data_IF_812392629656
#
_entry.id   IF_812392629656
#
_cell.length_a   1.000
_cell.length_b   1.000
_cell.length_c   1.000
_cell.angle_alpha   90.00
_cell.angle_beta   90.00
_cell.angle_gamma   90.00
#
_symmetry.space_group_name_H-M   'P 1'
#
loop_
_entity.id
_entity.type
_entity.pdbx_description
1 polymer ?
#
# COMPACT_ATOMS: atom_id res chain seq x y z
N UNK A 1 11.03 52.48 -39.39
CA UNK A 1 9.93 51.93 -38.66
C UNK A 1 9.43 50.75 -39.67
N UNK A 2 9.07 49.76 -38.62
CA UNK A 2 8.08 48.67 -39.29
C UNK A 2 8.62 47.59 -39.39
N UNK A 3 9.37 46.11 -38.32
CA UNK A 3 9.23 45.82 -38.02
C UNK A 3 7.97 44.20 -38.66
N UNK A 4 8.53 42.88 -38.76
CA UNK A 4 7.99 42.34 -38.59
C UNK A 4 8.62 40.94 -39.32
N UNK A 5 8.95 39.80 -38.37
CA UNK A 5 9.64 38.53 -38.81
C UNK A 5 9.11 37.58 -37.48
N UNK A 6 8.83 36.28 -37.68
CA UNK A 6 9.35 35.34 -38.84
C UNK A 6 7.68 34.16 -38.70
N UNK A 7 7.82 32.73 -39.32
CA UNK A 7 7.33 31.46 -38.94
C UNK A 7 6.48 31.00 -40.13
N UNK A 8 7.57 30.47 -41.33
CA UNK A 8 7.09 29.63 -42.32
C UNK A 8 7.29 28.07 -41.37
N UNK A 9 5.95 27.73 -41.06
CA UNK A 9 5.43 26.90 -41.28
C UNK A 9 6.56 25.44 -41.09
N UNK A 10 6.54 24.58 -40.26
CA UNK A 10 6.73 23.26 -40.31
C UNK A 10 5.73 22.43 -39.79
N UNK A 11 4.92 21.59 -41.00
CA UNK A 11 4.15 20.73 -40.42
C UNK A 11 4.67 19.53 -40.94
N UNK A 12 4.49 18.70 -39.38
CA UNK A 12 4.67 17.30 -39.05
C UNK A 12 3.13 16.77 -38.61
N UNK A 13 2.51 16.31 -39.25
CA UNK A 13 1.13 15.41 -38.74
C UNK A 13 2.19 14.35 -39.03
N UNK A 14 2.29 13.46 -38.02
CA UNK A 14 2.19 11.70 -38.19
C UNK A 14 1.73 11.37 -36.70
N UNK A 15 0.23 10.94 -37.02
CA UNK A 15 -0.26 9.84 -36.56
C UNK A 15 -0.22 8.64 -35.41
N UNK A 16 -0.87 8.71 -34.36
CA UNK A 16 -1.42 7.32 -34.29
C UNK A 16 -2.03 7.79 -32.82
N UNK A 17 -3.72 7.25 -33.00
CA UNK A 17 -4.67 6.48 -31.91
C UNK A 17 -5.32 7.09 -31.08
N UNK A 18 -6.31 7.69 -30.88
CA UNK A 18 -6.77 8.13 -29.49
C UNK A 18 -6.94 6.51 -28.73
N UNK A 19 -6.04 6.00 -28.02
CA UNK A 19 -6.09 4.78 -27.10
C UNK A 19 -5.54 4.48 -26.57
N UNK A 20 -4.08 5.12 -26.19
CA UNK A 20 -3.21 4.29 -24.88
C UNK A 20 -3.47 5.66 -24.48
N UNK A 21 -4.02 5.96 -23.50
CA UNK A 21 -3.83 6.10 -21.98
C UNK A 21 -2.94 5.32 -21.48
N UNK A 22 -0.91 5.82 -21.44
CA UNK A 22 -0.71 5.29 -20.39
C UNK A 22 -0.70 5.08 -19.26
N UNK A 23 -1.32 3.73 -19.06
CA UNK A 23 -1.55 3.68 -17.88
C UNK A 23 -0.42 3.58 -16.78
N UNK A 24 -0.05 4.83 -16.62
CA UNK A 24 0.69 4.80 -15.79
C UNK A 24 1.14 3.95 -14.36
N UNK A 25 2.18 3.05 -13.97
CA UNK A 25 1.84 2.44 -12.91
C UNK A 25 1.47 3.10 -11.50
N UNK A 26 0.19 2.94 -11.07
CA UNK A 26 0.50 3.75 -9.43
C UNK A 26 1.79 4.49 -8.84
N UNK A 27 1.70 5.10 -8.34
CA UNK A 27 2.96 5.10 -7.38
C UNK A 27 2.88 4.25 -6.06
N UNK A 28 4.77 4.08 -5.51
CA UNK A 28 4.68 3.06 -4.77
C UNK A 28 3.97 3.92 -3.21
N UNK A 29 3.56 2.66 -2.30
CA UNK A 29 3.16 2.79 -1.45
C UNK A 29 3.94 4.02 -0.66
N UNK A 30 3.16 5.57 0.03
CA UNK A 30 3.92 6.36 0.80
C UNK A 30 4.70 5.38 2.08
N UNK A 31 5.59 6.07 3.30
CA UNK A 31 6.01 5.85 4.39
C UNK A 31 4.60 5.87 4.84
N UNK A 32 4.08 6.93 5.41
CA UNK A 32 2.68 6.79 5.73
C UNK A 32 2.04 5.47 5.61
N UNK A 33 1.42 4.97 4.34
CA UNK A 33 0.90 4.22 4.15
C UNK A 33 1.97 2.18 4.56
N UNK A 34 2.94 2.64 4.56
CA UNK A 34 3.84 1.49 5.07
C UNK A 34 3.91 1.12 6.62
N UNK A 35 3.61 2.54 7.14
CA UNK A 35 3.00 2.16 8.33
C UNK A 35 2.27 1.58 9.00
N UNK A 36 1.12 2.13 8.00
CA UNK A 36 -0.39 0.85 8.54
C UNK A 36 -0.44 -0.37 8.03
N UNK A 37 0.60 -0.65 6.86
CA UNK A 37 0.72 -2.00 6.76
C UNK A 37 1.62 -2.93 7.46
N UNK A 38 2.72 -2.27 8.38
CA UNK A 38 2.86 -2.97 9.61
C UNK A 38 2.02 -2.94 10.79
N UNK A 39 1.01 -1.97 11.39
CA UNK A 39 0.41 -1.73 12.12
C UNK A 39 -0.98 -3.26 11.77
N UNK A 40 -1.05 -2.77 10.84
CA UNK A 40 -2.27 -4.28 10.23
C UNK A 40 -1.65 -5.76 10.23
N UNK A 41 -0.27 -6.05 9.80
CA UNK A 41 0.53 -7.06 10.24
C UNK A 41 0.41 -7.54 11.43
N UNK A 42 0.45 -6.54 12.61
CA UNK A 42 1.01 -6.31 13.64
C UNK A 42 -0.29 -7.28 14.70
N UNK A 43 -1.57 -6.61 14.46
CA UNK A 43 -2.89 -6.89 15.19
C UNK A 43 -3.54 -8.32 14.34
N UNK A 44 -3.01 -8.58 12.98
CA UNK A 44 -3.46 -9.68 12.36
C UNK A 44 -2.98 -10.84 12.76
N UNK A 45 -1.10 -10.83 13.27
CA UNK A 45 -0.38 -11.41 13.91
C UNK A 45 -0.58 -11.84 15.16
N UNK A 46 -1.56 -10.52 16.25
CA UNK A 46 -1.72 -10.76 17.37
C UNK A 46 -3.24 -11.51 17.30
N UNK A 47 -3.98 -11.35 16.71
CA UNK A 47 -4.97 -12.10 16.03
C UNK A 47 -4.88 -13.91 15.94
N UNK A 48 -3.92 -14.18 15.13
CA UNK A 48 -3.64 -15.37 14.94
C UNK A 48 -2.87 -16.19 16.24
N UNK A 49 -2.22 -15.23 16.83
CA UNK A 49 -1.49 -15.98 17.86
C UNK A 49 -1.96 -16.20 19.05
N UNK A 50 -3.50 -15.40 19.15
CA UNK A 50 -4.37 -15.65 20.43
C UNK A 50 -5.08 -16.96 20.12
N UNK A 51 -5.37 -17.53 19.10
CA UNK A 51 -5.59 -18.88 18.81
C UNK A 51 -4.71 -19.87 19.04
N UNK A 52 -3.53 -19.73 18.62
CA UNK A 52 -2.71 -20.94 18.68
C UNK A 52 -2.00 -20.83 19.59
N UNK A 53 -1.95 -19.88 20.48
CA UNK A 53 -0.33 -19.66 21.37
C UNK A 53 -0.77 -18.05 22.40
N UNK A 54 -1.87 -18.71 23.22
CA UNK A 54 -2.34 -17.51 24.24
C UNK A 54 -1.57 -16.84 24.42
N UNK A 55 -0.80 -17.47 25.66
CA UNK A 55 0.37 -16.92 26.34
C UNK A 55 1.54 -15.59 25.68
N UNK A 56 1.52 -17.10 24.43
CA UNK A 56 2.61 -15.53 23.23
C UNK A 56 1.96 -14.32 23.20
N UNK A 57 0.36 -14.41 22.92
CA UNK A 57 -0.40 -13.46 22.51
C UNK A 57 -0.65 -12.28 23.68
N UNK A 58 -0.50 -13.09 24.57
CA UNK A 58 -0.75 -11.71 25.42
C UNK A 58 0.50 -10.75 26.10
N UNK A 59 1.89 -11.32 25.89
CA UNK A 59 2.61 -11.02 25.94
C UNK A 59 3.04 -9.77 25.13
N UNK A 60 2.44 -10.22 23.71
CA UNK A 60 3.10 -9.51 22.65
C UNK A 60 1.89 -7.98 22.79
N UNK A 61 0.57 -8.38 22.90
CA UNK A 61 -0.57 -7.64 23.62
C UNK A 61 -0.15 -6.31 24.54
N UNK A 62 0.74 -6.53 25.43
CA UNK A 62 1.44 -6.09 26.52
C UNK A 62 3.06 -4.85 25.82
N UNK A 63 2.74 -5.64 25.26
CA UNK A 63 4.27 -4.87 24.66
C UNK A 63 3.88 -3.87 23.01
N UNK A 64 2.46 -4.30 22.93
CA UNK A 64 1.95 -3.89 21.34
C UNK A 64 1.48 -2.31 21.51
N UNK A 65 2.60 -1.68 20.62
CA UNK A 65 2.88 -0.17 20.26
C UNK A 65 2.51 0.26 18.54
N UNK A 66 1.34 0.40 18.51
CA UNK A 66 1.08 0.85 17.26
C UNK A 66 1.71 2.05 16.21
N UNK A 67 2.17 2.48 15.13
CA UNK A 67 2.75 3.85 14.24
C UNK A 67 1.51 4.48 14.49
N UNK A 68 0.28 4.35 14.21
CA UNK A 68 -0.83 5.43 13.87
C UNK A 68 -1.23 5.31 15.18
N UNK A 69 -1.97 6.49 15.59
CA UNK A 69 -2.95 6.66 16.72
C UNK A 69 -3.71 6.77 15.82
N UNK A 70 -5.24 6.22 16.80
CA UNK A 70 -6.89 5.94 16.07
C UNK A 70 -7.50 7.16 15.38
N UNK A 71 -7.11 7.85 15.23
CA UNK A 71 -7.24 9.18 14.08
C UNK A 71 -6.90 9.64 13.03
N UNK A 72 -5.33 9.02 13.36
CA UNK A 72 -5.03 9.07 11.91
C UNK A 72 -5.25 7.61 10.82
N UNK A 73 -5.81 6.44 11.74
CA UNK A 73 -6.17 5.12 11.09
C UNK A 73 -7.34 5.54 10.33
N UNK A 74 -7.90 6.13 11.19
CA UNK A 74 -9.79 6.28 10.77
C UNK A 74 -9.60 7.43 9.10
N UNK A 75 -8.29 8.29 9.30
CA UNK A 75 -8.30 8.87 8.20
C UNK A 75 -7.82 8.43 7.04
N UNK A 76 -6.77 7.59 7.68
CA UNK A 76 -6.22 6.46 6.20
C UNK A 76 -7.23 5.48 5.84
N UNK A 77 -8.14 5.06 6.51
CA UNK A 77 -8.92 4.40 5.96
C UNK A 77 -10.72 4.82 5.01
N UNK A 78 -10.61 5.91 5.48
CA UNK A 78 -10.98 6.75 4.71
C UNK A 78 -10.37 7.18 3.49
N UNK A 79 -9.24 7.68 3.31
CA UNK A 79 -8.63 7.60 1.94
C UNK A 79 -8.62 6.45 1.35
N UNK A 80 -8.18 5.44 1.29
CA UNK A 80 -8.33 4.15 1.26
C UNK A 80 -9.81 3.77 0.42
N UNK A 81 -11.01 4.26 1.29
CA UNK A 81 -12.04 3.71 0.58
C UNK A 81 -12.40 4.84 -0.64
N UNK A 82 -11.62 5.46 -0.46
CA UNK A 82 -12.16 6.91 -1.53
C UNK A 82 -10.95 6.66 -3.33
N UNK A 83 -10.20 5.72 -2.56
CA UNK A 83 -9.06 5.24 -3.99
C UNK A 83 -9.20 3.76 -3.49
N UNK A 84 -9.66 3.20 -4.97
CA UNK A 84 -10.21 1.81 -4.48
C UNK A 84 -8.40 0.74 -4.88
N UNK A 85 -7.82 1.53 -6.20
CA UNK A 85 -6.52 0.97 -6.61
C UNK A 85 -5.39 1.13 -5.68
N UNK A 86 -5.34 2.78 -4.64
CA UNK A 86 -4.47 2.50 -3.45
C UNK A 86 -4.63 1.36 -2.10
N UNK A 87 -6.42 1.34 -2.35
CA UNK A 87 -6.96 0.23 -1.31
C UNK A 87 -6.45 -1.08 -1.80
N UNK A 88 -6.40 -1.40 -2.95
CA UNK A 88 -5.82 -2.97 -3.56
C UNK A 88 -4.64 -2.85 -3.23
N UNK A 89 -3.74 -1.70 -3.46
CA UNK A 89 -1.80 -2.14 -3.32
C UNK A 89 -1.30 -2.36 -1.71
N UNK A 90 -2.22 -1.38 -0.85
CA UNK A 90 -2.43 -1.56 0.46
C UNK A 90 -2.41 -2.73 1.39
N UNK A 91 -3.63 -3.63 0.27
CA UNK A 91 -3.68 -5.16 0.88
C UNK A 91 -2.40 -5.95 0.32
N UNK A 92 -2.35 -5.97 -1.01
CA UNK A 92 -0.95 -6.63 -1.46
C UNK A 92 -0.05 -6.54 -0.38
N UNK A 93 0.16 -5.40 0.01
CA UNK A 93 1.32 -5.40 0.90
C UNK A 93 1.36 -5.67 2.10
N UNK A 94 0.40 -5.97 2.49
CA UNK A 94 -0.68 -6.70 3.73
C UNK A 94 -0.13 -7.85 3.60
N UNK A 95 -1.18 -8.58 2.42
CA UNK A 95 -1.18 -9.84 1.95
C UNK A 95 0.33 -10.77 2.07
N UNK A 96 1.21 -9.73 1.35
CA UNK A 96 2.59 -10.22 1.05
C UNK A 96 3.69 -10.42 2.54
N UNK A 97 3.10 -9.59 3.57
CA UNK A 97 3.66 -9.30 4.40
C UNK A 97 3.54 -10.60 5.13
N UNK A 98 2.12 -10.97 5.21
CA UNK A 98 1.81 -12.11 6.51
C UNK A 98 2.09 -13.71 5.62
N UNK A 99 1.86 -13.62 4.10
CA UNK A 99 2.50 -14.98 3.90
C UNK A 99 4.17 -14.77 4.43
N UNK A 100 5.27 -14.21 4.03
CA UNK A 100 6.52 -13.85 4.21
C UNK A 100 6.55 -14.54 6.08
N UNK A 101 5.83 -13.76 7.03
CA UNK A 101 5.72 -14.32 8.19
C UNK A 101 5.21 -15.76 8.18
N UNK A 102 3.79 -16.25 7.70
CA UNK A 102 3.55 -17.36 7.72
C UNK A 102 4.17 -18.52 8.21
N UNK A 103 5.44 -19.01 7.65
CA UNK A 103 6.04 -20.17 7.96
C UNK A 103 6.47 -19.76 9.79
N UNK A 104 6.20 -18.78 10.34
CA UNK A 104 7.21 -18.11 11.65
C UNK A 104 5.75 -18.77 13.09
N UNK A 105 4.50 -18.20 11.73
CA UNK A 105 3.26 -17.92 12.69
C UNK A 105 2.42 -19.43 12.91
N UNK A 106 2.80 -20.47 11.93
CA UNK A 106 2.28 -21.60 11.45
C UNK A 106 3.83 -22.90 11.08
N UNK A 107 4.53 -22.97 12.23
CA UNK A 107 5.70 -23.71 12.01
C UNK A 107 5.35 -25.13 12.14
N UNK A 108 5.61 -25.67 10.75
CA UNK A 108 5.52 -27.41 10.21
C UNK A 108 5.60 -28.15 11.22
N UNK A 109 4.83 -29.03 12.10
CA UNK A 109 5.36 -29.69 13.29
C UNK A 109 6.19 -31.11 12.43
N UNK A 110 6.91 -30.74 12.07
CA UNK A 110 8.15 -31.93 11.43
C UNK A 110 8.04 -32.66 12.45
N UNK A 111 7.32 -33.92 13.16
CA UNK A 111 7.93 -34.80 13.67
C UNK A 111 8.92 -35.59 13.13
#
# INVERSE_FOLDING_TARGET
MNKSWPFAVLLLALAATPGCVERSEPPPLTAEELLLVEDLVELYTLRVLRFAQPDSASRRRESLRLNLGDTELEAQIERLAADPVRGHMMLEAVHDSLEALRPRLFPSSQG
#
